data_IF_666300525633
#
_entry.id   IF_666300525633
#
_cell.length_a   1.000
_cell.length_b   1.000
_cell.length_c   1.000
_cell.angle_alpha   90.00
_cell.angle_beta   90.00
_cell.angle_gamma   90.00
#
_symmetry.space_group_name_H-M   'P 1'
#
loop_
_entity.id
_entity.type
_entity.pdbx_description
1 polymer ?
#
# COMPACT_ATOMS: atom_id res chain seq x y z
N UNK A 1 -33.84 97.66 -2.62
CA UNK A 1 -34.73 96.36 -2.65
C UNK A 1 -34.78 96.10 -4.04
N UNK A 2 -34.74 94.78 -4.46
CA UNK A 2 -34.61 93.23 -3.78
C UNK A 2 -33.38 92.65 -4.99
N UNK A 3 -32.36 92.13 -4.50
CA UNK A 3 -31.45 91.07 -4.15
C UNK A 3 -31.64 89.63 -5.51
N UNK A 4 -30.38 88.94 -5.69
CA UNK A 4 -30.04 87.97 -5.72
C UNK A 4 -30.65 87.11 -7.69
N UNK A 5 -29.93 86.45 -7.95
CA UNK A 5 -28.72 85.48 -7.87
C UNK A 5 -28.01 84.69 -8.81
N UNK A 6 -26.93 84.57 -9.07
CA UNK A 6 -26.61 83.39 -9.87
C UNK A 6 -27.12 81.93 -9.48
N UNK A 7 -27.51 81.58 -10.55
CA UNK A 7 -27.93 79.90 -10.43
C UNK A 7 -26.96 78.97 -11.72
N UNK A 8 -25.74 78.60 -11.08
CA UNK A 8 -24.36 77.40 -12.19
C UNK A 8 -25.59 76.30 -12.49
N UNK A 9 -25.39 75.56 -13.33
CA UNK A 9 -25.87 73.88 -13.24
C UNK A 9 -24.64 72.92 -12.54
N UNK A 10 -25.29 72.52 -11.60
CA UNK A 10 -24.58 71.01 -11.07
C UNK A 10 -24.64 70.01 -12.24
N UNK A 11 -23.20 70.15 -11.86
CA UNK A 11 -22.33 68.72 -12.79
C UNK A 11 -22.89 67.36 -12.20
N UNK A 12 -23.84 66.71 -12.71
CA UNK A 12 -24.35 65.66 -12.04
C UNK A 12 -23.18 64.31 -12.34
N UNK A 13 -22.81 63.69 -10.93
CA UNK A 13 -22.00 62.89 -10.88
C UNK A 13 -22.76 61.42 -10.76
N UNK A 14 -21.80 60.94 -11.75
CA UNK A 14 -22.81 59.64 -11.87
C UNK A 14 -21.74 58.67 -10.98
N UNK A 15 -22.43 58.35 -9.55
CA UNK A 15 -21.66 57.56 -9.55
C UNK A 15 -22.23 55.79 -9.56
N UNK A 16 -21.30 55.31 -10.62
CA UNK A 16 -21.49 53.94 -11.58
C UNK A 16 -21.26 52.78 -9.78
N UNK A 17 -21.43 52.60 -9.47
CA UNK A 17 -22.43 51.44 -8.17
C UNK A 17 -21.79 50.17 -8.68
N UNK A 18 -20.58 49.74 -8.16
CA UNK A 18 -19.42 48.67 -8.67
C UNK A 18 -19.92 47.23 -8.03
N UNK A 19 -21.56 47.08 -6.97
CA UNK A 19 -21.90 46.47 -6.44
C UNK A 19 -22.29 44.88 -7.32
N UNK A 20 -22.57 44.92 -8.24
CA UNK A 20 -23.62 43.76 -8.99
C UNK A 20 -22.02 42.86 -9.36
N UNK A 21 -21.37 43.30 -10.17
CA UNK A 21 -20.53 42.30 -10.79
C UNK A 21 -19.77 41.16 -10.42
N UNK A 22 -19.73 42.09 -8.64
CA UNK A 22 -18.39 40.38 -8.19
C UNK A 22 -19.14 39.36 -7.57
N UNK A 23 -20.60 39.31 -7.41
CA UNK A 23 -21.19 38.49 -7.07
C UNK A 23 -21.49 37.23 -8.35
N UNK A 24 -21.51 37.35 -9.05
CA UNK A 24 -21.61 36.53 -10.82
C UNK A 24 -20.48 35.40 -11.10
N UNK A 25 -19.46 36.13 -10.07
CA UNK A 25 -17.45 35.77 -10.43
C UNK A 25 -17.69 35.22 -9.07
N UNK A 26 -18.46 34.65 -8.04
CA UNK A 26 -17.50 34.07 -6.92
C UNK A 26 -19.18 32.97 -7.07
N UNK A 27 -19.66 33.00 -7.64
CA UNK A 27 -20.81 31.73 -7.49
C UNK A 27 -20.40 30.73 -8.95
N UNK A 28 -18.85 30.89 -9.33
CA UNK A 28 -18.62 29.97 -10.53
C UNK A 28 -17.63 29.01 -10.11
N UNK A 29 -16.90 29.44 -8.74
CA UNK A 29 -16.32 28.82 -8.56
C UNK A 29 -16.01 27.29 -7.24
N UNK A 30 -17.19 27.13 -7.12
CA UNK A 30 -17.85 26.42 -6.19
C UNK A 30 -18.59 24.49 -6.92
N UNK A 31 -18.06 24.46 -8.11
CA UNK A 31 -18.20 23.55 -9.03
C UNK A 31 -17.08 21.87 -9.80
N UNK A 32 -16.23 21.96 -8.28
CA UNK A 32 -14.85 20.85 -8.96
C UNK A 32 -14.42 20.49 -7.23
N UNK A 33 -15.29 20.57 -6.73
CA UNK A 33 -15.31 19.37 -5.77
C UNK A 33 -15.73 17.82 -6.22
N UNK A 34 -14.63 17.05 -7.15
CA UNK A 34 -14.23 15.42 -7.30
C UNK A 34 -14.92 14.67 -6.47
N UNK A 35 -15.70 14.09 -6.00
CA UNK A 35 -15.69 12.95 -4.97
C UNK A 35 -14.62 12.22 -4.60
N UNK A 36 -13.92 12.42 -3.45
CA UNK A 36 -13.04 11.80 -2.42
C UNK A 36 -13.72 10.04 -2.96
N UNK A 37 -12.65 9.64 -3.65
CA UNK A 37 -13.37 8.18 -3.09
C UNK A 37 -12.58 7.25 -2.56
N UNK A 38 -13.22 7.03 -1.39
CA UNK A 38 -12.40 6.36 -0.38
C UNK A 38 -12.11 4.93 -1.06
N UNK A 39 -11.07 4.62 -1.47
CA UNK A 39 -10.87 3.43 -2.11
C UNK A 39 -9.21 2.70 -1.61
N UNK A 40 -8.87 1.68 -1.71
CA UNK A 40 -7.98 0.43 -1.15
C UNK A 40 -7.05 0.13 -2.45
N UNK A 41 -5.98 1.19 -2.71
CA UNK A 41 -4.92 1.42 -3.57
C UNK A 41 -3.85 0.76 -3.60
N UNK A 42 -3.14 0.08 -4.41
CA UNK A 42 -1.90 -0.15 -4.35
C UNK A 42 -0.63 0.47 -5.51
N UNK A 43 0.30 1.06 -5.32
CA UNK A 43 1.11 1.55 -5.89
C UNK A 43 2.32 0.66 -6.54
N UNK A 44 3.08 0.24 -7.30
CA UNK A 44 3.92 -0.65 -7.80
C UNK A 44 4.97 0.58 -7.99
N UNK A 45 5.71 0.71 -7.14
CA UNK A 45 6.83 1.55 -7.67
C UNK A 45 8.16 0.38 -8.01
N UNK A 46 8.25 -0.59 -8.32
CA UNK A 46 9.27 -1.61 -9.03
C UNK A 46 9.10 -0.86 -10.12
N UNK A 47 10.31 -1.79 -11.08
CA UNK A 47 10.43 -1.92 -12.63
C UNK A 47 9.94 -3.07 -13.25
N UNK A 48 9.19 -3.58 -12.06
CA UNK A 48 8.48 -5.15 -12.59
C UNK A 48 6.80 -5.30 -12.58
N UNK A 49 6.27 -5.81 -13.25
CA UNK A 49 5.10 -6.59 -13.37
C UNK A 49 4.69 -7.31 -11.92
N UNK A 50 3.78 -7.07 -11.15
CA UNK A 50 3.44 -7.38 -10.21
C UNK A 50 2.02 -8.14 -9.81
N UNK A 51 1.86 -9.69 -9.58
CA UNK A 51 0.77 -10.25 -8.68
C UNK A 51 0.06 -9.63 -7.66
N UNK A 52 -0.69 -9.05 -7.85
CA UNK A 52 -1.29 -8.80 -6.27
C UNK A 52 -2.33 -9.49 -5.80
N UNK A 53 -2.09 -10.72 -4.80
CA UNK A 53 -3.47 -10.72 -3.88
C UNK A 53 -4.09 -10.17 -2.27
N UNK A 54 -5.47 -10.01 -2.07
CA UNK A 54 -5.57 -9.25 -1.19
C UNK A 54 -6.55 -9.79 -0.21
N UNK A 55 -6.35 -10.05 1.08
CA UNK A 55 -7.02 -10.43 2.07
C UNK A 55 -7.76 -9.47 2.97
N UNK A 56 -9.24 -9.30 3.07
CA UNK A 56 -9.84 -8.39 3.92
C UNK A 56 -11.06 -9.40 4.80
N UNK A 57 -11.47 -8.49 5.92
CA UNK A 57 -12.89 -8.85 6.57
C UNK A 57 -13.88 -7.76 6.03
N UNK A 58 -14.72 -8.64 5.64
CA UNK A 58 -16.34 -8.58 5.23
C UNK A 58 -17.05 -8.66 6.53
N UNK A 59 -18.50 -8.02 6.44
CA UNK A 59 -19.85 -8.35 7.10
C UNK A 59 -19.74 -9.88 7.47
N UNK A 60 -19.40 -10.70 6.45
CA UNK A 60 -19.71 -11.74 6.49
C UNK A 60 -18.50 -12.71 7.11
N UNK A 61 -16.83 -12.34 7.01
CA UNK A 61 -16.10 -13.20 7.58
C UNK A 61 -14.90 -12.26 6.90
N UNK A 62 -13.71 -13.57 6.48
CA UNK A 62 -12.89 -13.29 5.71
C UNK A 62 -13.32 -13.98 4.16
N UNK A 63 -12.18 -13.02 3.72
CA UNK A 63 -12.67 -12.94 2.19
C UNK A 63 -10.77 -12.95 1.50
N UNK A 64 -10.23 -13.27 0.41
CA UNK A 64 -9.19 -13.45 0.04
C UNK A 64 -9.76 -13.35 -1.53
N UNK A 65 -9.10 -12.48 -1.96
CA UNK A 65 -9.21 -11.91 -3.54
C UNK A 65 -7.81 -11.96 -4.54
N UNK A 66 -8.04 -12.56 -5.62
CA UNK A 66 -6.61 -12.33 -6.69
C UNK A 66 -6.93 -12.72 -7.62
N UNK A 67 -6.47 -12.91 -9.24
CA UNK A 67 -5.09 -11.96 -8.94
C UNK A 67 -5.16 -10.85 -9.47
N UNK A 68 -4.33 -9.27 -9.23
CA UNK A 68 -4.30 -8.13 -9.89
C UNK A 68 -2.95 -8.05 -10.58
N UNK A 69 -3.08 -7.60 -11.65
CA UNK A 69 -1.86 -7.77 -12.69
C UNK A 69 -1.22 -6.12 -12.35
N UNK A 70 -0.45 -5.62 -11.96
CA UNK A 70 -0.08 -4.10 -12.01
C UNK A 70 1.29 -3.97 -12.50
N UNK A 71 1.20 -3.20 -13.74
CA UNK A 71 2.27 -2.56 -14.35
C UNK A 71 2.99 -2.21 -13.58
N UNK A 72 4.75 -1.88 -14.30
CA UNK A 72 5.55 -0.99 -13.50
C UNK A 72 5.29 0.02 -13.61
N UNK A 73 5.42 0.77 -12.17
CA UNK A 73 5.58 2.42 -11.87
C UNK A 73 3.60 2.80 -11.96
N UNK A 74 2.95 2.16 -11.98
CA UNK A 74 1.69 2.11 -12.10
C UNK A 74 0.83 1.88 -10.82
N UNK A 75 -0.64 2.51 -10.83
CA UNK A 75 -1.30 2.15 -9.37
C UNK A 75 -2.44 1.87 -9.75
N UNK A 76 -3.08 0.63 -9.38
CA UNK A 76 -4.48 -0.03 -9.19
C UNK A 76 -5.24 -0.12 -7.81
N UNK A 77 -6.38 0.15 -8.11
CA UNK A 77 -7.33 0.24 -7.34
C UNK A 77 -8.16 -1.26 -6.98
N UNK A 78 -7.68 -1.92 -5.71
CA UNK A 78 -7.82 -3.23 -5.04
C UNK A 78 -8.82 -3.58 -4.98
N UNK A 79 -9.80 -2.66 -3.68
CA UNK A 79 -10.88 -2.11 -3.24
C UNK A 79 -11.83 -0.92 -3.54
N UNK A 80 -12.96 -0.85 -3.32
CA UNK A 80 -13.71 0.19 -4.39
C UNK A 80 -14.44 0.70 -2.73
N UNK A 81 -14.73 1.50 -2.57
CA UNK A 81 -15.84 2.54 -1.64
C UNK A 81 -14.78 2.29 -0.16
N UNK A 82 -15.65 3.08 0.82
CA UNK A 82 -15.28 3.02 2.52
C UNK A 82 -14.32 1.79 2.40
N UNK A 83 -13.05 1.54 3.20
CA UNK A 83 -12.80 0.62 4.06
C UNK A 83 -13.62 0.68 5.42
N UNK A 84 -13.97 0.13 5.48
CA UNK A 84 -14.88 -0.99 6.95
C UNK A 84 -13.98 -1.67 7.78
N UNK A 85 -12.74 -2.36 7.31
CA UNK A 85 -11.93 -2.42 8.61
C UNK A 85 -10.57 -1.93 8.67
N UNK A 86 -9.63 -1.88 9.95
CA UNK A 86 -8.42 -1.10 10.07
C UNK A 86 -7.03 -1.96 9.11
N UNK A 87 -7.34 -3.47 9.89
CA UNK A 87 -6.28 -4.09 9.09
C UNK A 87 -6.78 -4.45 7.23
N UNK A 88 -5.67 -4.60 6.80
CA UNK A 88 -5.72 -5.36 4.91
C UNK A 88 -4.48 -6.13 4.71
N UNK A 89 -4.83 -7.22 4.24
CA UNK A 89 -4.03 -8.30 4.16
C UNK A 89 -3.50 -8.15 2.70
N UNK A 90 -2.38 -8.48 2.21
CA UNK A 90 -1.38 -8.41 0.64
C UNK A 90 -0.13 -9.06 0.80
N UNK A 91 -0.74 -10.06 -0.33
CA UNK A 91 0.43 -10.97 -1.02
C UNK A 91 0.79 -10.65 -2.22
N UNK A 92 2.16 -10.38 -2.68
CA UNK A 92 2.34 -10.00 -4.21
C UNK A 92 3.74 -10.96 -4.57
N UNK A 93 3.59 -11.09 -5.97
CA UNK A 93 4.37 -11.85 -6.75
C UNK A 93 4.85 -10.83 -7.61
N UNK A 94 6.73 -10.90 -7.98
CA UNK A 94 7.42 -10.06 -9.17
C UNK A 94 7.35 -11.24 -10.10
N UNK A 95 6.60 -10.77 -11.18
CA UNK A 95 6.41 -11.72 -12.06
C UNK A 95 7.66 -12.09 -13.69
N UNK A 96 8.45 -10.42 -13.25
CA UNK A 96 9.59 -10.57 -14.02
C UNK A 96 11.29 -11.19 -13.80
N UNK A 97 11.09 -10.27 -12.05
CA UNK A 97 12.80 -10.98 -11.54
C UNK A 97 12.42 -11.94 -10.75
N UNK A 98 11.21 -12.77 -10.26
CA UNK A 98 10.88 -13.47 -9.37
C UNK A 98 11.06 -12.87 -7.69
N UNK A 99 10.46 -14.22 -6.94
CA UNK A 99 10.56 -13.27 -5.44
C UNK A 99 8.92 -12.75 -5.22
N UNK A 100 8.54 -12.16 -4.26
CA UNK A 100 7.29 -12.47 -2.99
C UNK A 100 7.68 -11.28 -1.79
N UNK A 101 6.47 -10.25 -2.29
CA UNK A 101 6.16 -9.93 -0.56
C UNK A 101 5.26 -10.56 0.07
N UNK A 102 5.50 -11.41 1.02
CA UNK A 102 5.18 -12.03 1.99
C UNK A 102 5.15 -11.84 3.78
N UNK A 103 4.22 -12.36 4.29
CA UNK A 103 3.91 -11.55 5.84
C UNK A 103 3.45 -13.16 6.41
N UNK A 104 3.19 -13.02 7.66
CA UNK A 104 3.04 -14.16 8.59
C UNK A 104 1.06 -14.82 8.65
N UNK A 105 0.43 -13.84 7.80
CA UNK A 105 -1.06 -13.66 8.16
C UNK A 105 -1.08 -15.03 7.00
N UNK A 106 -1.65 -16.08 7.70
CA UNK A 106 -1.93 -17.29 6.16
C UNK A 106 -3.19 -17.30 6.00
N UNK A 107 -3.55 -17.16 4.58
CA UNK A 107 -4.73 -17.02 4.23
C UNK A 107 -4.92 -18.13 3.02
N UNK A 108 -5.74 -18.42 2.48
CA UNK A 108 -6.25 -19.28 1.08
C UNK A 108 -5.96 -18.38 -0.37
N UNK A 109 -5.01 -19.01 -0.95
CA UNK A 109 -5.06 -18.45 -2.35
C UNK A 109 -4.57 -19.77 -3.45
N UNK A 110 -4.88 -19.32 -4.56
CA UNK A 110 -4.96 -20.20 -5.95
C UNK A 110 -3.79 -19.84 -6.98
N UNK A 111 -3.53 -20.50 -8.10
CA UNK A 111 -2.36 -20.11 -9.14
C UNK A 111 -3.55 -19.01 -9.98
N UNK A 112 -4.65 -19.33 -9.83
CA UNK A 112 -5.53 -18.22 -11.45
C UNK A 112 -6.49 -17.98 -10.40
N UNK A 113 -7.05 -16.41 -11.05
CA UNK A 113 -8.19 -15.64 -10.06
C UNK A 113 -9.42 -16.35 -9.36
N UNK A 114 -9.64 -15.73 -8.14
CA UNK A 114 -10.35 -16.45 -7.49
C UNK A 114 -10.85 -15.45 -6.76
N UNK A 115 -11.86 -15.92 -5.27
CA UNK A 115 -12.31 -15.12 -4.50
C UNK A 115 -12.75 -16.12 -3.68
N UNK A 116 -12.40 -16.59 -2.46
CA UNK A 116 -12.45 -17.33 -1.60
C UNK A 116 -12.74 -16.84 -0.22
N UNK A 117 -13.85 -17.67 0.46
CA UNK A 117 -14.42 -17.01 1.70
C UNK A 117 -13.40 -18.00 2.82
N UNK A 118 -13.46 -17.78 3.74
CA UNK A 118 -12.80 -18.39 5.14
C UNK A 118 -11.46 -18.63 4.94
N UNK A 119 -10.36 -18.65 5.76
CA UNK A 119 -8.94 -18.69 6.11
C UNK A 119 -8.70 -20.41 6.63
N UNK A 120 -9.57 -20.92 6.68
CA UNK A 120 -9.16 -22.31 7.50
C UNK A 120 -9.43 -23.34 6.91
N UNK A 121 -8.59 -24.74 6.76
CA UNK A 121 -8.07 -25.89 6.34
C UNK A 121 -7.93 -25.28 4.66
N UNK A 122 -7.52 -24.41 4.04
CA UNK A 122 -7.33 -24.28 2.78
C UNK A 122 -6.73 -25.44 2.01
N UNK A 123 -5.29 -26.12 2.23
CA UNK A 123 -5.38 -27.74 1.14
C UNK A 123 -6.56 -28.58 1.32
N UNK A 124 -7.22 -28.59 2.19
CA UNK A 124 -8.24 -29.97 2.34
C UNK A 124 -9.13 -29.29 1.60
N UNK A 125 -9.29 -27.84 1.34
CA UNK A 125 -10.69 -27.26 0.29
C UNK A 125 -9.94 -27.13 -1.37
N UNK A 126 -8.50 -27.47 -1.11
CA UNK A 126 -7.58 -27.66 -2.95
C UNK A 126 -7.43 -26.29 -3.23
N UNK A 127 -6.76 -25.36 -1.94
CA UNK A 127 -6.43 -23.85 -1.69
C UNK A 127 -4.75 -24.46 -1.14
N UNK A 128 -4.12 -23.38 -2.12
CA UNK A 128 -3.09 -23.11 -1.14
C UNK A 128 -2.94 -22.05 0.45
N UNK A 129 -1.89 -22.21 0.38
CA UNK A 129 -1.64 -21.59 2.22
C UNK A 129 -0.32 -20.86 1.87
N UNK A 130 -0.80 -19.64 1.79
CA UNK A 130 -0.09 -18.32 1.67
C UNK A 130 -0.14 -17.90 2.69
N UNK A 131 1.27 -16.88 2.90
CA UNK A 131 1.55 -15.95 4.01
C UNK A 131 1.36 -14.43 3.27
N UNK A 132 0.05 -13.82 4.01
CA UNK A 132 -0.30 -12.61 3.50
C UNK A 132 1.31 -11.18 4.39
N UNK A 133 0.96 -10.30 3.92
CA UNK A 133 1.61 -9.00 4.61
C UNK A 133 0.20 -8.16 5.28
N UNK A 134 0.47 -7.98 6.50
CA UNK A 134 -0.46 -6.88 7.20
C UNK A 134 -0.25 -5.54 7.02
N UNK A 135 -1.24 -4.78 6.58
CA UNK A 135 -1.12 -3.63 6.39
C UNK A 135 -2.31 -2.81 6.95
N UNK A 136 -1.42 -1.71 8.13
CA UNK A 136 -2.32 -1.24 9.09
C UNK A 136 -3.08 0.27 8.89
N UNK A 137 -4.47 0.33 8.16
CA UNK A 137 -4.71 1.43 7.80
C UNK A 137 -5.02 2.65 8.93
N UNK A 138 -4.53 2.44 9.67
CA UNK A 138 -5.01 2.97 11.26
C UNK A 138 -6.42 3.82 11.06
N UNK A 139 -7.44 3.04 10.97
CA UNK A 139 -9.01 2.83 10.72
C UNK A 139 -9.16 4.24 9.32
N UNK A 140 -8.67 4.53 8.80
CA UNK A 140 -9.03 4.80 7.16
C UNK A 140 -9.45 5.03 6.46
N UNK A 141 -10.66 5.42 5.80
CA UNK A 141 -11.61 4.61 4.69
C UNK A 141 -11.03 4.96 3.28
N UNK A 142 -10.07 5.31 3.18
CA UNK A 142 -9.08 4.90 1.81
C UNK A 142 -7.65 5.19 2.19
N UNK A 143 -7.02 4.44 1.63
CA UNK A 143 -5.42 4.03 2.15
C UNK A 143 -5.10 3.77 0.25
N UNK A 144 -3.56 4.00 0.19
CA UNK A 144 -2.62 3.90 -0.38
C UNK A 144 -1.53 2.66 -0.17
N UNK A 145 -1.32 1.64 -0.28
CA UNK A 145 0.01 0.77 -0.40
C UNK A 145 1.15 1.38 -1.17
N UNK A 146 2.28 1.80 -0.99
CA UNK A 146 3.43 1.97 -1.96
C UNK A 146 4.47 0.57 -1.90
N UNK A 147 4.17 -0.12 -3.29
CA UNK A 147 5.08 -1.11 -3.07
C UNK A 147 6.42 -0.84 -3.74
N UNK A 148 7.48 -1.57 -3.21
CA UNK A 148 9.29 -0.68 -3.76
C UNK A 148 9.71 -2.48 -3.43
N UNK A 149 10.93 -2.40 -4.46
CA UNK A 149 11.49 -3.62 -4.29
C UNK A 149 11.79 -4.62 -3.22
N UNK A 150 12.10 -6.07 -3.13
CA UNK A 150 12.17 -6.66 -2.07
C UNK A 150 13.82 -6.75 -1.83
N UNK A 151 14.58 -5.56 -1.72
CA UNK A 151 15.81 -5.46 -1.14
C UNK A 151 16.14 -5.59 0.05
N UNK A 152 15.25 -5.76 0.75
CA UNK A 152 15.71 -5.55 2.91
C UNK A 152 14.53 -6.36 3.35
N UNK A 153 13.17 -6.86 3.13
CA UNK A 153 12.01 -7.65 3.51
C UNK A 153 12.41 -9.18 4.33
N UNK A 154 13.60 -9.74 3.98
CA UNK A 154 13.70 -10.88 4.67
C UNK A 154 15.00 -11.16 5.20
N UNK A 155 15.23 -9.43 5.90
CA UNK A 155 16.20 -9.52 7.04
C UNK A 155 15.79 -8.62 8.22
N UNK A 156 14.46 -9.19 8.60
CA UNK A 156 14.39 -8.67 9.99
C UNK A 156 15.28 -9.82 11.02
N UNK A 157 16.61 -9.20 10.44
CA UNK A 157 17.90 -9.52 11.42
C UNK A 157 17.19 -8.57 12.60
N UNK A 158 16.46 -9.22 13.34
CA UNK A 158 16.71 -8.61 15.37
C UNK A 158 17.76 -8.22 15.26
N UNK A 159 18.42 -6.65 15.59
CA UNK A 159 19.14 -6.49 16.05
C UNK A 159 19.37 -7.06 18.00
N UNK A 160 19.34 -7.67 17.99
CA UNK A 160 19.58 -8.25 19.92
C UNK A 160 20.34 -7.04 20.36
N UNK A 161 19.46 -6.58 21.60
CA UNK A 161 19.67 -5.38 22.21
C UNK A 161 20.51 -5.82 23.23
N UNK A 162 22.06 -5.77 23.46
CA UNK A 162 22.98 -5.93 24.48
C UNK A 162 23.31 -7.08 24.93
N UNK A 163 24.63 -7.20 24.33
CA UNK A 163 25.54 -7.84 25.00
C UNK A 163 26.93 -7.13 24.78
N UNK A 164 27.69 -7.33 25.50
CA UNK A 164 28.90 -5.98 25.24
C UNK A 164 29.79 -7.13 24.79
N UNK A 165 30.72 -6.56 23.98
CA UNK A 165 32.19 -7.12 23.38
C UNK A 165 32.21 -8.43 23.23
N UNK A 166 32.03 -9.85 22.98
CA UNK A 166 32.55 -11.04 22.38
C UNK A 166 33.23 -10.69 21.61
N UNK A 167 34.68 -10.92 21.78
CA UNK A 167 35.57 -11.13 21.00
C UNK A 167 35.49 -11.93 19.92
N UNK A 168 35.77 -11.78 18.79
CA UNK A 168 35.29 -12.77 17.73
C UNK A 168 36.20 -14.30 17.84
N UNK A 169 35.75 -15.12 17.35
CA UNK A 169 36.56 -16.91 17.14
C UNK A 169 37.71 -16.68 16.57
N UNK A 170 38.89 -16.71 17.30
CA UNK A 170 39.98 -16.67 16.96
C UNK A 170 40.00 -18.01 15.93
N UNK A 171 40.50 -18.58 14.75
CA UNK A 171 40.99 -18.99 14.15
C UNK A 171 42.35 -20.03 14.36
N UNK A 172 42.29 -20.94 15.14
CA UNK A 172 43.80 -21.68 14.97
C UNK A 172 43.92 -22.77 13.83
N UNK A 173 44.91 -22.28 13.08
CA UNK A 173 45.08 -23.47 11.99
C UNK A 173 46.45 -24.50 12.90
N UNK A 174 46.40 -25.46 12.66
CA UNK A 174 47.84 -26.27 13.37
C UNK A 174 48.03 -27.50 12.32
N UNK A 175 48.37 -27.98 12.02
CA UNK A 175 48.78 -29.31 10.70
C UNK A 175 49.01 -30.45 12.20
N UNK A 176 49.07 -31.40 11.18
CA UNK A 176 49.65 -32.37 10.98
C UNK A 176 49.54 -33.52 12.31
N UNK A 177 49.21 -34.99 11.38
CA UNK A 177 49.89 -36.46 11.28
C UNK A 177 49.53 -37.10 12.20
N UNK A 178 49.92 -38.69 12.11
CA UNK A 178 49.50 -39.66 11.17
C UNK A 178 48.95 -41.37 11.43
N UNK A 179 48.85 -41.97 10.40
CA UNK A 179 48.83 -42.79 10.86
C UNK A 179 47.08 -43.95 11.53
N UNK A 180 46.77 -45.22 10.64
CA UNK A 180 47.14 -46.15 9.40
C UNK A 180 45.78 -47.31 9.67
N UNK A 181 45.81 -48.19 8.58
CA UNK A 181 45.19 -49.12 8.56
C UNK A 181 43.98 -50.36 8.42
N UNK A 182 43.57 -50.78 7.72
CA UNK A 182 42.12 -51.39 7.26
C UNK A 182 42.11 -52.89 8.67
N UNK A 183 41.45 -53.54 8.09
CA UNK A 183 40.30 -54.42 7.17
C UNK A 183 39.27 -54.79 7.75
N UNK A 184 38.32 -55.03 6.76
CA UNK A 184 37.41 -55.96 7.23
C UNK A 184 36.27 -56.52 6.29
N UNK A 185 35.60 -57.25 5.63
CA UNK A 185 34.60 -57.59 4.78
C UNK A 185 33.05 -58.04 5.32
N UNK A 186 32.11 -57.78 4.20
CA UNK A 186 31.00 -58.50 4.19
C UNK A 186 29.99 -58.60 5.13
N UNK A 187 28.67 -58.27 4.89
CA UNK A 187 27.81 -59.62 4.40
C UNK A 187 26.82 -58.97 2.83
#
# INVERSE_FOLDING_TARGET
MIISDRLSPTVLNRAARPGRALMLALAALLVTAGGAAADFRLCNNTGSRVGIALGYKDAEGWVTEGWWNISAHSCETLLRGNLIARYYYIYALDYDRGGEWSGRAFMCSRDKEFTIRGTENCLARGYDRTGFFEVDTGEQRAWTVQLTETSDQNQQRVPLPGLPNAPGPSTPGANGMPHGTAPGQKQ
#
